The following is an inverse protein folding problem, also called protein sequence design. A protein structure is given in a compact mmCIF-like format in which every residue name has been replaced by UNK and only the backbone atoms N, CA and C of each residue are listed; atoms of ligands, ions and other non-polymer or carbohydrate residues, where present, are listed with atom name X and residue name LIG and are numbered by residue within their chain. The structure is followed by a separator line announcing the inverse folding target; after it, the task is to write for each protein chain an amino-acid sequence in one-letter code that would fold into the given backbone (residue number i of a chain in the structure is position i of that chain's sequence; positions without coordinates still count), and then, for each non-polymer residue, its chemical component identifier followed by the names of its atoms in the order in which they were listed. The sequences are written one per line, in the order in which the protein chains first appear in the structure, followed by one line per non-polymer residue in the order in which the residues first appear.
data_IF_952490648429
#
_entry.id   IF_952490648429
#
_cell.length_a   1.000
_cell.length_b   1.000
_cell.length_c   1.000
_cell.angle_alpha   90.00
_cell.angle_beta   90.00
_cell.angle_gamma   90.00
#
_symmetry.space_group_name_H-M   'P 1'
#
loop_
_entity.id
_entity.type
_entity.pdbx_description
1 polymer ?
#
# COMPACT_ATOMS: atom_id res chain seq x y z
N UNK A 1 7.71 11.68 14.94
CA UNK A 1 8.50 10.54 15.61
C UNK A 1 9.10 10.86 16.12
N UNK A 2 9.37 10.13 17.09
CA UNK A 2 10.77 10.01 18.22
C UNK A 2 12.07 9.93 17.07
N UNK A 3 13.25 10.85 17.94
CA UNK A 3 14.44 10.75 17.75
C UNK A 3 15.12 9.38 17.23
N UNK A 4 15.64 9.20 16.61
CA UNK A 4 16.20 7.29 16.26
C UNK A 4 14.69 6.32 15.78
N UNK A 5 13.91 6.34 15.42
CA UNK A 5 12.89 5.73 15.25
C UNK A 5 13.32 5.41 13.76
N UNK A 6 12.30 4.07 13.34
CA UNK A 6 12.46 3.40 11.69
C UNK A 6 11.26 3.66 11.64
N UNK A 7 11.16 3.86 9.87
CA UNK A 7 9.79 4.29 9.21
C UNK A 7 9.49 2.85 8.63
N UNK A 8 8.45 2.32 8.07
CA UNK A 8 8.21 1.72 7.40
C UNK A 8 6.98 1.55 6.94
N UNK A 9 7.12 1.98 5.49
CA UNK A 9 5.87 1.91 4.64
C UNK A 9 5.53 1.09 3.30
N UNK A 10 5.11 0.02 3.56
CA UNK A 10 4.78 -1.25 2.43
C UNK A 10 3.28 -0.38 1.85
N UNK A 11 2.74 0.65 2.06
CA UNK A 11 1.16 0.66 1.81
C UNK A 11 1.27 1.46 1.11
N UNK A 12 1.25 2.88 0.66
CA UNK A 12 1.40 3.77 -0.38
C UNK A 12 2.12 4.72 -0.07
N UNK A 13 3.02 5.16 -1.14
CA UNK A 13 3.23 6.74 -0.73
C UNK A 13 3.10 7.77 -0.45
N UNK A 14 1.84 8.26 -1.15
CA UNK A 14 1.39 9.25 -0.31
C UNK A 14 0.61 9.08 0.83
N UNK A 15 0.80 8.49 1.77
CA UNK A 15 0.61 8.30 3.32
C UNK A 15 1.73 9.11 3.92
N UNK A 16 2.65 9.35 3.10
CA UNK A 16 4.01 9.97 3.93
C UNK A 16 4.23 11.02 2.95
N UNK A 17 4.52 12.53 3.66
CA UNK A 17 5.54 13.75 2.89
C UNK A 17 6.78 13.19 2.66
N UNK A 18 7.36 12.56 1.78
CA UNK A 18 8.69 12.23 1.39
C UNK A 18 9.33 13.26 1.55
N UNK A 19 9.07 14.40 1.13
CA UNK A 19 10.24 15.51 1.75
C UNK A 19 10.50 15.70 2.65
N UNK A 20 9.74 15.57 3.94
CA UNK A 20 9.86 15.34 5.08
C UNK A 20 10.56 14.12 5.61
N UNK A 21 10.11 13.44 4.89
CA UNK A 21 10.57 12.24 5.44
C UNK A 21 12.39 12.11 5.05
N UNK A 22 12.67 12.67 3.81
CA UNK A 22 14.18 12.83 3.25
C UNK A 22 14.83 14.02 4.35
N UNK A 23 14.01 15.27 4.86
CA UNK A 23 15.08 16.08 5.77
C UNK A 23 15.09 15.36 6.70
N UNK A 24 13.95 14.36 7.58
CA UNK A 24 14.61 14.00 9.17
C UNK A 24 15.57 12.68 9.00
N UNK A 25 15.60 11.84 7.70
CA UNK A 25 16.77 11.09 7.65
C UNK A 25 18.28 11.93 7.48
N UNK A 26 17.69 12.59 6.81
CA UNK A 26 19.21 13.35 6.24
C UNK A 26 19.96 13.87 7.71
N UNK A 27 18.80 14.67 8.53
CA UNK A 27 19.34 15.55 9.82
C UNK A 27 19.87 14.15 11.33
N UNK A 28 19.23 12.47 10.43
CA UNK A 28 19.51 11.55 11.43
C UNK A 28 18.47 11.78 12.43
N UNK A 29 17.64 12.53 12.65
CA UNK A 29 16.06 12.28 13.39
C UNK A 29 15.17 10.78 13.33
N UNK A 30 15.26 10.57 12.06
CA UNK A 30 15.15 9.12 11.89
C UNK A 30 16.06 8.10 11.76
N UNK A 31 16.56 6.77 12.48
CA UNK A 31 17.89 6.80 11.93
C UNK A 31 17.73 5.54 10.72
N UNK A 32 16.85 5.15 10.13
CA UNK A 32 16.44 4.44 8.94
C UNK A 32 15.11 4.40 8.22
N UNK A 33 14.98 4.34 7.23
CA UNK A 33 13.61 4.18 6.58
C UNK A 33 13.29 2.43 5.71
N UNK A 34 12.81 1.67 5.62
CA UNK A 34 12.28 0.93 4.56
C UNK A 34 11.00 1.05 4.13
N UNK A 35 11.00 1.25 2.64
CA UNK A 35 10.16 2.27 1.55
C UNK A 35 10.25 1.22 0.58
N UNK A 36 8.97 0.58 0.19
CA UNK A 36 8.47 -0.54 -0.89
C UNK A 36 7.61 0.37 -1.71
N UNK A 37 6.80 1.32 -1.35
CA UNK A 37 6.43 2.14 -1.80
C UNK A 37 6.74 3.86 -2.36
N UNK A 38 6.73 4.79 -3.53
CA UNK A 38 6.65 6.36 -3.40
C UNK A 38 5.86 6.87 -3.49
N UNK A 39 6.11 7.93 -3.45
CA UNK A 39 5.28 9.63 -3.71
C UNK A 39 4.66 9.51 -5.50
N UNK A 40 6.06 8.85 -6.35
CA UNK A 40 5.96 8.68 -7.75
C UNK A 40 6.63 7.49 -7.98
N UNK A 41 5.88 6.16 -8.53
CA UNK A 41 6.18 5.18 -8.89
C UNK A 41 6.45 5.29 -11.03
N UNK A 42 7.64 4.47 -11.37
CA UNK A 42 8.67 3.97 -10.34
C UNK A 42 9.54 5.41 -10.02
N UNK A 43 10.47 4.97 -8.88
CA UNK A 43 11.03 5.99 -8.16
C UNK A 43 12.23 6.73 -9.23
N UNK A 44 12.16 8.24 -9.21
CA UNK A 44 13.15 8.51 -10.35
C UNK A 44 14.41 8.33 -9.53
N UNK A 45 15.39 7.99 -10.57
CA UNK A 45 16.67 7.84 -10.76
C UNK A 45 17.29 9.03 -9.78
N UNK A 46 17.18 10.46 -9.74
CA UNK A 46 17.24 11.02 -9.38
C UNK A 46 16.86 11.60 -7.77
N UNK A 47 16.34 10.49 -7.00
CA UNK A 47 15.35 10.71 -5.70
C UNK A 47 16.83 10.88 -4.61
N UNK A 48 16.83 11.45 -3.50
CA UNK A 48 17.51 11.63 -2.99
C UNK A 48 17.68 10.29 -2.03
N UNK A 49 16.24 9.85 -2.34
CA UNK A 49 16.20 8.57 -1.51
C UNK A 49 17.61 7.50 -1.85
N UNK A 50 17.62 7.57 -3.01
CA UNK A 50 18.67 6.26 -3.73
C UNK A 50 20.23 6.91 -3.36
N UNK A 51 20.60 7.49 -2.27
CA UNK A 51 21.36 8.20 -2.02
C UNK A 51 22.09 7.99 -0.38
N UNK A 52 20.77 7.82 0.34
CA UNK A 52 20.91 7.62 1.80
C UNK A 52 21.58 6.23 2.07
N UNK A 53 22.48 5.94 2.88
CA UNK A 53 22.91 5.10 3.32
C UNK A 53 21.74 4.38 4.45
N UNK A 54 20.93 4.79 5.13
CA UNK A 54 19.72 4.63 6.07
C UNK A 54 18.79 4.20 5.53
N UNK A 55 18.74 4.16 3.94
CA UNK A 55 17.19 3.86 3.50
C UNK A 55 17.50 2.57 3.49
N UNK A 56 16.34 1.37 2.85
CA UNK A 56 16.08 0.32 2.22
C UNK A 56 15.09 0.44 0.82
N UNK A 57 14.92 -0.11 0.05
CA UNK A 57 14.09 0.84 -0.93
C UNK A 57 13.83 -0.75 -2.16
N UNK A 58 12.73 -1.07 -1.78
CA UNK A 58 12.03 -2.01 -2.88
C UNK A 58 11.24 -1.68 -3.78
N UNK A 59 10.68 -2.57 -4.69
CA UNK A 59 9.78 -1.97 -6.07
C UNK A 59 8.25 -2.51 -5.76
N UNK A 60 7.71 -2.14 -5.02
CA UNK A 60 6.28 -2.31 -4.57
C UNK A 60 5.84 -3.52 -4.65
N UNK A 61 6.57 -4.44 -3.97
CA UNK A 61 6.33 -6.12 -4.24
C UNK A 61 6.20 -6.63 -2.67
N UNK A 62 5.92 -5.57 -1.90
CA UNK A 62 5.81 -6.08 -0.18
C UNK A 62 4.08 -6.93 -0.23
N UNK A 63 3.84 -7.16 -1.30
CA UNK A 63 2.81 -8.14 -1.06
C UNK A 63 2.39 -8.78 -2.46
N UNK A 64 3.62 -9.54 -3.04
CA UNK A 64 3.88 -10.56 -3.76
C UNK A 64 4.60 -12.06 -3.31
N UNK A 65 4.26 -11.94 -2.14
CA UNK A 65 4.39 -13.38 -1.37
C UNK A 65 2.61 -14.05 -1.61
N UNK A 66 3.19 -15.52 -1.71
CA UNK A 66 1.95 -16.43 -2.36
C UNK A 66 0.90 -16.46 -1.77
N UNK A 67 0.75 -16.44 -0.61
CA UNK A 67 -0.37 -15.91 0.80
C UNK A 67 -1.00 -15.14 0.03
N UNK A 68 -0.62 -14.19 -0.07
CA UNK A 68 -1.45 -12.29 -0.32
C UNK A 68 -2.17 -12.77 -1.84
N UNK A 69 -1.02 -13.44 -2.57
CA UNK A 69 -2.25 -13.69 -3.79
C UNK A 69 -3.17 -14.12 -3.85
N UNK A 70 -2.69 -15.74 -3.01
CA UNK A 70 -3.71 -16.70 -2.95
C UNK A 70 -4.92 -16.06 -2.37
N UNK A 71 -5.04 -15.32 -1.16
CA UNK A 71 -6.40 -14.94 -0.82
C UNK A 71 -6.86 -13.79 -1.49
N UNK A 72 -5.89 -12.64 -2.10
CA UNK A 72 -6.59 -11.79 -2.80
C UNK A 72 -7.36 -12.89 -4.08
N UNK A 73 -7.14 -13.49 -4.69
CA UNK A 73 -7.80 -13.71 -5.66
C UNK A 73 -8.94 -15.07 -4.94
N UNK A 74 -8.85 -15.55 -4.38
CA UNK A 74 -9.77 -16.22 -3.55
C UNK A 74 -11.09 -15.14 -3.06
N UNK A 75 -10.61 -14.41 -2.48
CA UNK A 75 -11.72 -13.20 -2.33
C UNK A 75 -12.50 -12.51 -3.50
N UNK A 76 -11.94 -11.93 -4.66
CA UNK A 76 -12.23 -11.61 -5.83
C UNK A 76 -12.81 -12.81 -6.20
N UNK A 77 -12.57 -13.85 -6.47
CA UNK A 77 -13.76 -14.58 -7.03
C UNK A 77 -15.03 -15.29 -6.27
N UNK A 78 -15.00 -15.02 -4.76
CA UNK A 78 -15.93 -14.70 -3.76
C UNK A 78 -16.58 -14.32 -3.91
N UNK A 79 -16.09 -12.85 -3.91
CA UNK A 79 -16.99 -11.83 -4.19
C UNK A 79 -18.01 -12.08 -5.34
N UNK A 80 -17.17 -11.99 -6.57
CA UNK A 80 -17.98 -12.77 -7.86
C UNK A 80 -19.34 -13.53 -7.87
N UNK A 81 -18.84 -14.86 -6.76
CA UNK A 81 -20.25 -15.50 -6.70
C UNK A 81 -20.98 -15.32 -5.75
N UNK A 82 -20.81 -14.63 -4.92
CA UNK A 82 -21.81 -13.63 -4.09
C UNK A 82 -23.14 -13.06 -4.78
N UNK A 83 -21.76 -11.75 -5.96
CA UNK A 83 -22.63 -11.48 -6.26
C UNK A 83 -23.62 -11.62 -7.82
N UNK A 84 -23.65 -12.84 -7.97
CA UNK A 84 -24.09 -13.98 -8.98
C UNK A 84 -25.24 -14.25 -8.13
N UNK A 85 -24.85 -14.81 -7.15
CA UNK A 85 -26.08 -15.00 -6.24
C UNK A 85 -27.17 -13.89 -5.57
N UNK A 86 -26.65 -13.01 -5.96
CA UNK A 86 -27.37 -11.61 -5.52
C UNK A 86 -27.10 -11.53 -4.24
N UNK A 87 -26.30 -11.80 -3.56
CA UNK A 87 -25.68 -11.52 -2.25
C UNK A 87 -24.88 -10.19 -2.29
N UNK A 88 -24.83 -9.60 -1.16
CA UNK A 88 -23.63 -7.90 -1.81
C UNK A 88 -22.33 -8.16 -0.53
N UNK A 89 -21.22 -8.00 -1.17
CA UNK A 89 -20.73 -8.26 -0.48
C UNK A 89 -19.78 -7.40 0.36
N UNK A 90 -20.30 -6.84 1.54
CA UNK A 90 -20.77 -5.89 1.98
C UNK A 90 -19.08 -5.31 3.28
N UNK A 91 -18.56 -6.67 3.26
CA UNK A 91 -17.58 -6.24 3.88
C UNK A 91 -16.72 -6.15 3.11
N UNK A 92 -16.79 -6.15 1.81
CA UNK A 92 -15.46 -5.91 1.07
C UNK A 92 -15.91 -4.35 0.01
N UNK A 93 -16.39 -4.14 0.20
CA UNK A 93 -17.43 -2.65 -0.30
C UNK A 93 -16.56 -1.67 0.56
N UNK A 94 -16.03 -0.46 0.14
CA UNK A 94 -15.98 0.19 0.87
C UNK A 94 -16.13 1.91 1.04
N UNK A 95 -16.99 2.21 0.30
CA UNK A 95 -17.69 3.15 -0.56
C UNK A 95 -19.44 2.81 -0.71
N UNK A 96 -20.11 2.02 -0.86
CA UNK A 96 -21.16 1.56 -0.45
C UNK A 96 -21.54 0.26 -0.13
N UNK A 97 -21.75 0.31 1.21
CA UNK A 97 -22.17 -0.59 2.33
C UNK A 97 -23.78 -1.15 2.24
N UNK A 98 -24.43 -0.23 1.43
CA UNK A 98 -25.60 -1.26 0.92
C UNK A 98 -26.37 -0.58 0.08
N UNK A 99 -26.79 -1.56 -1.11
CA UNK A 99 -27.41 -1.64 -2.51
C UNK A 99 -28.13 -2.24 -2.56
N UNK A 100 -29.66 -1.98 -1.89
CA UNK A 100 -30.70 -2.66 -1.65
C UNK A 100 -31.40 -3.56 -3.45
N UNK A 101 -31.25 -2.27 -3.99
CA UNK A 101 -31.66 -2.51 -4.98
C UNK A 101 -30.81 -2.82 -5.87
N UNK A 102 -29.13 -3.33 -5.75
CA UNK A 102 -28.57 -4.08 -6.69
C UNK A 102 -28.72 -4.83 -7.00
N UNK A 103 -29.05 -5.39 -8.23
CA UNK A 103 -29.30 -6.78 -9.15
C UNK A 103 -28.00 -7.18 -10.21
N UNK A 104 -27.72 -8.10 -10.26
CA UNK A 104 -27.08 -8.42 -11.73
C UNK A 104 -27.37 -8.39 -12.80
N UNK A 105 -27.67 -7.15 -13.78
CA UNK A 105 -28.38 -7.56 -15.32
C UNK A 105 -27.68 -8.80 -16.06
N UNK A 106 -28.20 -9.77 -16.40
CA UNK A 106 -27.88 -10.66 -17.58
C UNK A 106 -27.89 -10.08 -18.93
#
# INVERSE_FOLDING_TARGET
MKEGSVLINTARGGLVDEDALIEALQSGHLRAAGLDVFKKEPLPVESPLIKLDNVLLSCHIGGLDQESHRDAYAMAAHNIVKLYQGEWPEECVVNLKQTPDWKWTR
#
